data_IF_128153383505
#
_entry.id   IF_128153383505
#
_cell.length_a   1.000
_cell.length_b   1.000
_cell.length_c   1.000
_cell.angle_alpha   90.00
_cell.angle_beta   90.00
_cell.angle_gamma   90.00
#
_symmetry.space_group_name_H-M   'P 1'
#
loop_
_entity.id
_entity.type
_entity.pdbx_description
1 polymer ?
#
# COMPACT_ATOMS: atom_id res chain seq x y z
N UNK A 1 -14.17 -7.58 -11.70
CA UNK A 1 -12.42 -8.57 -12.16
C UNK A 1 -11.65 -7.41 -11.17
N UNK A 2 -10.99 -8.17 -10.64
CA UNK A 2 -10.09 -7.19 -9.27
C UNK A 2 -9.11 -6.35 -10.70
N UNK A 3 -8.98 -5.13 -9.95
CA UNK A 3 -8.17 -4.18 -10.81
C UNK A 3 -6.26 -4.67 -10.10
N UNK A 4 -6.11 -5.24 -9.24
CA UNK A 4 -4.94 -5.70 -8.62
C UNK A 4 -5.13 -6.90 -8.57
N UNK A 5 -4.12 -8.11 -9.01
CA UNK A 5 -4.22 -9.54 -9.03
C UNK A 5 -2.54 -9.19 -8.34
N UNK A 6 -2.82 -10.19 -7.04
CA UNK A 6 -1.92 -10.66 -6.04
C UNK A 6 -0.97 -11.88 -6.98
N UNK A 7 0.55 -11.96 -7.50
CA UNK A 7 0.72 -13.11 -8.20
C UNK A 7 2.24 -13.15 -7.33
N UNK A 8 2.72 -14.63 -8.00
CA UNK A 8 3.75 -15.31 -6.94
C UNK A 8 5.42 -14.09 -6.95
N UNK A 9 5.40 -12.86 -8.12
CA UNK A 9 6.15 -12.36 -8.37
C UNK A 9 6.23 -11.08 -7.34
N UNK A 10 5.26 -10.80 -6.58
CA UNK A 10 4.95 -9.83 -5.71
C UNK A 10 5.66 -10.12 -4.30
N UNK A 11 6.39 -11.87 -3.93
CA UNK A 11 6.64 -11.98 -3.00
C UNK A 11 8.28 -11.71 -2.88
N UNK A 12 8.37 -11.04 -1.42
CA UNK A 12 9.51 -10.73 -1.56
C UNK A 12 10.06 -12.04 -0.30
N UNK A 13 9.63 -12.53 0.13
CA UNK A 13 10.50 -14.10 0.94
C UNK A 13 10.67 -13.31 2.03
N UNK A 14 9.86 -12.55 2.59
CA UNK A 14 10.06 -12.44 4.28
C UNK A 14 8.00 -12.42 4.78
N UNK A 15 7.59 -13.54 4.94
CA UNK A 15 6.20 -13.98 5.28
C UNK A 15 5.09 -12.67 6.05
N UNK A 16 5.77 -12.19 6.66
CA UNK A 16 5.48 -10.65 7.32
C UNK A 16 4.96 -10.25 6.53
N UNK A 17 6.03 -9.46 5.79
CA UNK A 17 5.86 -8.69 5.09
C UNK A 17 4.75 -8.95 3.62
N UNK A 18 5.03 -10.32 3.19
CA UNK A 18 3.91 -10.63 2.18
C UNK A 18 2.92 -11.08 2.32
N UNK A 19 2.59 -11.14 4.03
CA UNK A 19 0.67 -11.30 3.78
C UNK A 19 0.83 -9.31 4.21
N UNK A 20 1.54 -8.55 4.83
CA UNK A 20 0.90 -7.12 4.51
C UNK A 20 0.80 -6.97 3.04
N UNK A 21 1.87 -7.04 2.38
CA UNK A 21 1.57 -6.51 0.86
C UNK A 21 -0.14 -7.10 0.05
N UNK A 22 -0.56 -8.32 0.19
CA UNK A 22 -1.41 -8.94 -0.07
C UNK A 22 -2.77 -8.12 0.97
N UNK A 23 -2.68 -8.06 2.03
CA UNK A 23 -3.82 -6.81 2.45
C UNK A 23 -4.20 -5.97 1.60
N UNK A 24 -2.87 -4.76 1.28
CA UNK A 24 -2.83 -4.05 0.87
C UNK A 24 -3.81 -4.11 -0.66
N UNK A 25 -3.35 -5.20 -1.07
CA UNK A 25 -3.78 -5.25 -2.12
C UNK A 25 -5.25 -6.08 -2.31
N UNK A 26 -5.95 -6.42 -1.30
CA UNK A 26 -7.02 -6.37 -1.09
C UNK A 26 -7.99 -5.18 -1.26
N UNK A 27 -7.35 -4.06 0.02
CA UNK A 27 -7.63 -2.84 0.43
C UNK A 27 -7.96 -2.37 -1.13
N UNK A 28 -6.99 -2.15 -1.86
CA UNK A 28 -7.04 -1.32 -3.55
C UNK A 28 -7.88 -2.08 -3.58
N UNK A 29 -8.24 -3.59 -4.03
CA UNK A 29 -9.27 -3.60 -4.90
C UNK A 29 -10.46 -3.97 -4.30
N UNK A 30 -10.90 -3.41 -2.66
CA UNK A 30 -12.40 -3.17 -1.79
C UNK A 30 -12.42 -1.70 -2.56
N UNK A 31 -11.98 -1.00 -2.36
CA UNK A 31 -11.97 0.72 -2.61
C UNK A 31 -11.92 0.50 -4.33
N UNK A 32 -11.38 -0.08 -5.10
CA UNK A 32 -12.13 -0.14 -6.97
C UNK A 32 -13.42 -0.66 -7.18
N UNK A 33 -13.64 -1.44 -6.24
CA UNK A 33 -14.96 -2.31 -6.21
C UNK A 33 -16.14 -1.73 -6.28
N UNK A 34 -15.63 -0.63 -4.77
CA UNK A 34 -17.06 0.47 -4.19
C UNK A 34 -17.08 1.85 -5.15
N UNK A 35 -16.52 2.40 -6.16
CA UNK A 35 -16.47 3.31 -7.04
C UNK A 35 -16.57 2.33 -8.30
N UNK A 36 -16.38 1.10 -8.65
CA UNK A 36 -17.53 0.83 -10.33
C UNK A 36 -18.50 0.44 -9.71
N UNK A 37 -19.01 -0.01 -8.46
CA UNK A 37 -19.83 -0.67 -8.27
C UNK A 37 -21.10 -0.05 -7.36
N UNK A 38 -20.93 1.17 -7.03
CA UNK A 38 -21.93 1.40 -5.63
C UNK A 38 -22.96 1.19 -5.53
N UNK A 39 -22.86 0.35 -4.22
CA UNK A 39 -24.32 0.40 -3.96
C UNK A 39 -25.05 1.19 -3.67
N UNK A 40 -26.75 1.33 -3.68
CA UNK A 40 -27.35 2.56 -4.25
C UNK A 40 -27.60 3.31 -2.87
N UNK A 41 -26.89 2.70 -1.84
CA UNK A 41 -27.29 3.49 -0.48
C UNK A 41 -26.30 3.22 0.23
N UNK A 42 -25.15 4.39 0.66
CA UNK A 42 -23.85 4.09 1.93
C UNK A 42 -22.59 4.39 1.45
N UNK A 43 -22.34 4.21 -0.26
CA UNK A 43 -21.11 4.29 -1.13
C UNK A 43 -20.09 5.31 -0.17
N UNK A 44 -20.70 6.45 -0.31
CA UNK A 44 -19.61 7.65 0.22
C UNK A 44 -19.16 7.03 1.53
N UNK A 45 -20.04 6.29 2.86
CA UNK A 45 -18.69 6.43 3.97
C UNK A 45 -17.86 4.96 3.80
N UNK A 46 -18.67 3.81 2.95
CA UNK A 46 -17.57 2.65 2.57
C UNK A 46 -16.41 3.27 1.91
N UNK A 47 -16.58 4.31 1.04
CA UNK A 47 -15.50 4.42 0.64
C UNK A 47 -14.72 5.15 1.52
N UNK A 48 -15.08 5.79 2.73
CA UNK A 48 -14.15 6.44 3.68
C UNK A 48 -13.51 6.12 4.20
N UNK A 49 -14.60 4.73 4.75
CA UNK A 49 -13.98 4.04 5.85
C UNK A 49 -12.62 2.59 4.75
N UNK A 50 -12.83 2.64 3.71
CA UNK A 50 -11.95 1.76 3.16
C UNK A 50 -10.21 2.77 2.64
N UNK A 51 -10.22 4.31 3.04
CA UNK A 51 -9.70 5.09 2.13
C UNK A 51 -8.81 5.22 3.89
N UNK A 52 -9.29 5.21 4.90
CA UNK A 52 -9.18 5.84 6.52
C UNK A 52 -8.38 4.21 6.73
N UNK A 53 -8.70 2.92 6.35
CA UNK A 53 -8.64 1.71 6.71
C UNK A 53 -7.30 2.00 5.56
N UNK A 54 -7.26 2.07 4.42
CA UNK A 54 -5.95 2.15 3.18
C UNK A 54 -4.71 2.57 3.93
N UNK A 55 -5.01 4.06 4.44
CA UNK A 55 -4.03 5.13 4.94
C UNK A 55 -3.58 4.31 6.09
N UNK A 56 -3.97 4.03 7.32
CA UNK A 56 -3.37 3.21 8.83
C UNK A 56 -2.89 1.91 8.08
N UNK A 57 -3.15 1.34 7.16
CA UNK A 57 -2.40 -0.13 7.03
C UNK A 57 -1.31 -0.03 6.38
N UNK A 58 -1.36 1.54 5.78
CA UNK A 58 -0.06 1.67 5.01
C UNK A 58 1.30 2.33 5.84
N UNK A 59 0.36 3.08 6.68
CA UNK A 59 1.38 3.56 8.10
C UNK A 59 1.92 2.40 8.78
N UNK A 60 1.44 1.67 9.04
CA UNK A 60 1.46 0.23 9.98
C UNK A 60 2.85 -0.30 9.12
N UNK A 61 2.21 -1.08 7.67
CA UNK A 61 3.10 -1.61 7.25
C UNK A 61 4.54 -0.94 6.91
N UNK A 62 4.66 0.49 6.42
CA UNK A 62 5.72 0.78 6.76
C UNK A 62 6.65 1.09 7.34
N UNK A 63 6.26 1.31 8.95
CA UNK A 63 6.53 1.59 10.14
C UNK A 63 6.83 0.06 10.69
N UNK A 64 6.83 -0.96 10.18
CA UNK A 64 7.52 -2.18 10.43
C UNK A 64 8.79 -2.68 9.42
N UNK A 65 8.36 -2.56 8.44
CA UNK A 65 9.32 -2.23 7.46
C UNK A 65 10.99 -1.40 8.04
N UNK A 66 10.54 -0.40 8.46
CA UNK A 66 11.36 0.89 8.54
C UNK A 66 12.17 0.55 10.10
N UNK A 67 11.63 -0.56 10.88
CA UNK A 67 12.38 -0.89 11.95
C UNK A 67 12.67 -2.18 11.63
N UNK A 68 12.39 -2.98 10.78
CA UNK A 68 13.31 -3.69 10.53
C UNK A 68 14.24 -3.16 9.60
N UNK A 69 14.41 -2.22 8.91
CA UNK A 69 15.75 -1.40 8.30
C UNK A 69 16.38 -1.47 9.34
N UNK A 70 16.31 -0.47 10.07
CA UNK A 70 16.71 0.29 11.47
C UNK A 70 17.80 -1.15 11.82
N UNK A 71 17.16 -2.06 12.79
CA UNK A 71 17.26 -3.24 13.70
C UNK A 71 18.56 -4.06 12.62
N UNK A 72 18.28 -4.13 11.13
CA UNK A 72 19.35 -4.78 10.56
C UNK A 72 20.14 -3.64 9.86
N UNK A 73 20.21 -2.53 10.19
CA UNK A 73 21.18 -1.47 9.69
C UNK A 73 21.30 -1.35 7.91
N UNK A 74 19.99 -1.64 7.51
CA UNK A 74 19.96 -1.87 5.58
C UNK A 74 20.60 -0.56 5.35
N UNK A 75 21.50 -0.60 4.16
CA UNK A 75 21.75 0.64 3.98
C UNK A 75 21.51 1.47 3.23
N UNK A 76 20.46 1.04 2.42
CA UNK A 76 19.26 1.80 1.31
C UNK A 76 18.08 2.64 2.40
N UNK A 77 18.30 2.38 3.75
CA UNK A 77 16.77 2.58 4.40
C UNK A 77 16.83 4.03 4.01
N UNK A 78 17.49 5.42 4.03
CA UNK A 78 16.80 6.63 3.67
C UNK A 78 16.44 6.85 2.25
N UNK A 79 16.93 6.22 1.21
CA UNK A 79 16.26 6.59 -0.07
C UNK A 79 14.72 5.35 -0.29
N UNK A 80 14.38 4.26 0.46
CA UNK A 80 13.24 3.70 0.77
C UNK A 80 12.07 4.44 1.73
N UNK A 81 12.61 4.67 3.08
CA UNK A 81 11.71 5.72 3.74
C UNK A 81 11.22 6.95 2.57
N UNK A 82 12.18 7.70 2.30
CA UNK A 82 11.86 8.24 1.12
C UNK A 82 10.56 8.55 0.14
N UNK A 83 10.65 7.04 -0.16
CA UNK A 83 9.36 6.73 -0.94
C UNK A 83 8.23 6.33 -0.41
N UNK A 84 8.30 6.04 1.04
CA UNK A 84 7.05 5.82 1.51
C UNK A 84 6.54 6.91 2.43
N UNK A 85 7.51 8.21 2.57
CA UNK A 85 6.78 9.60 3.29
C UNK A 85 5.85 9.89 1.98
N UNK A 86 6.73 9.60 0.85
CA UNK A 86 5.79 10.88 -0.35
C UNK A 86 4.35 9.96 -1.01
N UNK A 87 4.45 8.34 -0.43
CA UNK A 87 3.17 7.53 -1.04
C UNK A 87 1.98 8.25 0.07
N UNK A 88 2.75 7.95 1.48
CA UNK A 88 1.73 8.49 2.59
C UNK A 88 1.39 10.04 2.59
N UNK A 89 2.14 10.86 2.13
CA UNK A 89 1.46 12.11 1.81
C UNK A 89 0.38 12.18 0.98
N UNK A 90 1.33 11.65 -0.44
CA UNK A 90 -0.32 11.40 -1.44
C UNK A 90 -1.66 10.55 -1.27
N UNK A 91 -1.70 9.72 -0.63
CA UNK A 91 -3.22 8.51 0.43
C UNK A 91 -3.48 9.59 1.12
N UNK A 92 -2.85 9.97 1.91
CA UNK A 92 -3.39 11.18 3.11
C UNK A 92 -4.12 12.14 2.42
N UNK A 93 -3.89 12.54 1.83
CA UNK A 93 -4.33 13.90 0.69
C UNK A 93 -5.55 13.20 -0.38
N UNK A 94 -5.49 12.16 -0.72
CA UNK A 94 -6.72 11.46 -1.43
C UNK A 94 -7.82 11.65 0.03
N UNK A 95 -7.44 10.60 0.94
CA UNK A 95 -8.80 10.70 2.11
C UNK A 95 -8.68 11.95 2.50
N UNK A 96 -8.14 12.94 2.43
CA UNK A 96 -8.51 14.07 3.29
C UNK A 96 -9.65 14.92 2.26
N UNK A 97 -9.21 14.82 0.93
CA UNK A 97 -9.93 15.41 -0.58
C UNK A 97 -11.05 14.56 -0.82
N UNK A 98 -11.13 13.41 -0.07
CA UNK A 98 -12.55 12.86 -0.31
C UNK A 98 -13.18 13.28 1.03
N UNK A 99 -13.00 13.57 1.87
CA UNK A 99 -13.82 13.36 3.19
C UNK A 99 -14.19 15.23 3.31
N UNK A 100 -12.87 16.28 2.72
CA UNK A 100 -13.94 17.49 2.81
C UNK A 100 -14.33 17.68 1.96
N UNK A 101 -14.15 17.51 0.47
CA UNK A 101 -14.65 18.40 -0.28
C UNK A 101 -15.46 17.21 -0.83
N UNK A 102 -15.83 16.09 -0.84
CA UNK A 102 -16.52 15.20 -1.46
C UNK A 102 -15.94 14.98 -2.78
N UNK A 103 -15.02 14.82 -2.97
CA UNK A 103 -14.00 14.52 -4.35
C UNK A 103 -14.25 13.42 -4.75
N UNK A 104 -14.76 12.85 -5.95
CA UNK A 104 -14.85 11.56 -6.65
C UNK A 104 -13.21 11.35 -6.56
N UNK A 105 -13.06 9.95 -6.18
CA UNK A 105 -12.15 8.99 -6.59
C UNK A 105 -11.85 9.03 -8.06
N UNK A 106 -11.24 8.96 -8.35
CA UNK A 106 -10.85 8.84 -10.11
C UNK A 106 -10.29 7.41 -10.16
N UNK A 107 -10.55 6.93 -11.66
CA UNK A 107 -9.90 6.13 -12.40
C UNK A 107 -8.27 6.14 -12.19
N UNK A 108 -7.74 7.28 -12.23
CA UNK A 108 -6.31 8.04 -12.03
C UNK A 108 -5.78 7.74 -10.27
N UNK A 109 -6.82 7.66 -9.75
CA UNK A 109 -6.29 7.25 -8.57
C UNK A 109 -5.88 5.69 -7.98
N UNK A 110 -7.14 5.29 -8.33
CA UNK A 110 -6.28 3.82 -8.56
C UNK A 110 -5.34 3.40 -9.27
N UNK A 111 -5.14 3.83 -10.43
CA UNK A 111 -4.07 3.42 -11.72
C UNK A 111 -3.00 4.09 -10.52
N UNK A 112 -2.90 4.82 -9.95
CA UNK A 112 -1.90 5.21 -8.66
C UNK A 112 -1.40 4.25 -7.80
N UNK A 113 -2.84 4.02 -7.55
CA UNK A 113 -2.01 3.40 -5.93
C UNK A 113 -1.88 1.45 -6.27
N UNK A 114 -2.49 1.29 -7.16
CA UNK A 114 -1.94 0.19 -7.67
C UNK A 114 0.08 0.33 -8.31
N UNK A 115 0.00 0.61 -9.31
CA UNK A 115 0.93 1.05 -10.03
C UNK A 115 2.06 1.42 -8.92
N UNK A 116 2.07 2.37 -7.93
CA UNK A 116 3.17 2.67 -6.60
C UNK A 116 3.35 0.92 -6.48
N UNK A 117 2.29 0.93 -5.78
CA UNK A 117 2.34 -0.36 -4.92
C UNK A 117 3.49 -1.81 -5.73
N UNK A 118 2.47 -2.08 -6.67
CA UNK A 118 3.42 -2.87 -7.74
C UNK A 118 4.81 -2.50 -7.47
N UNK A 119 5.25 -1.43 -8.36
CA UNK A 119 6.51 -1.02 -8.94
C UNK A 119 7.20 -0.81 -7.33
N UNK A 120 7.06 -0.53 -6.38
CA UNK A 120 7.54 -0.45 -5.36
C UNK A 120 7.93 -1.82 -4.44
N UNK A 121 7.51 -2.19 -4.34
CA UNK A 121 7.24 -4.13 -4.33
C UNK A 121 8.50 -4.60 -4.91
N UNK A 122 8.00 -4.49 -6.51
CA UNK A 122 9.01 -4.74 -7.36
C UNK A 122 10.71 -4.59 -7.55
N UNK A 123 11.04 -3.61 -7.01
CA UNK A 123 11.78 -2.71 -7.29
C UNK A 123 12.56 -2.50 -6.22
N UNK A 124 12.15 -2.15 -4.99
CA UNK A 124 12.26 -1.83 -3.47
C UNK A 124 12.08 -3.31 -2.47
N UNK A 125 11.21 -3.57 -2.32
CA UNK A 125 10.80 -3.89 -1.34
C UNK A 125 11.77 -5.51 -1.41
N UNK A 126 11.90 -5.92 -2.95
CA UNK A 126 12.45 -7.17 -3.33
C UNK A 126 13.92 -7.27 -3.20
N UNK A 127 14.77 -5.74 -3.08
CA UNK A 127 15.96 -5.97 -2.69
C UNK A 127 16.41 -6.12 -1.17
N UNK A 128 15.13 -5.48 -0.52
CA UNK A 128 14.98 -5.24 1.02
C UNK A 128 14.95 -7.40 1.35
N UNK A 129 13.85 -7.69 0.97
CA UNK A 129 14.07 -8.65 1.57
C UNK A 129 14.95 -9.41 1.31
N UNK A 130 15.40 -9.71 0.29
CA UNK A 130 16.92 -10.14 0.35
C UNK A 130 17.61 -9.95 1.08
N UNK A 131 17.77 -8.78 1.30
CA UNK A 131 18.87 -8.15 2.53
C UNK A 131 18.24 -8.98 3.67
N UNK A 132 17.26 -9.15 4.42
CA UNK A 132 16.47 -9.27 5.22
C UNK A 132 16.78 -11.35 5.14
N UNK A 133 16.79 -11.70 4.13
CA UNK A 133 17.34 -13.36 4.07
C UNK A 133 18.69 -13.38 4.31
N UNK A 134 19.21 -13.10 4.40
CA UNK A 134 20.77 -12.69 3.81
C UNK A 134 21.36 -12.72 5.72
N UNK A 135 19.93 -12.02 6.65
CA UNK A 135 20.33 -12.05 7.70
C UNK A 135 19.58 -13.06 8.63
N UNK A 136 19.01 -13.91 7.87
CA UNK A 136 18.08 -15.08 8.50
C UNK A 136 16.45 -14.62 9.45
N UNK A 137 16.06 -13.90 8.35
CA UNK A 137 14.69 -12.90 8.39
C UNK A 137 13.83 -13.68 7.24
N UNK A 138 13.30 -14.35 7.67
CA UNK A 138 12.46 -15.01 6.91
C UNK A 138 10.38 -15.01 7.20
#
# INVERSE_FOLDING_TARGET
>A
MALFEWDDNLVVGVLEIDDQHQRLVELINLLHDDIISPDKSGSEKITQEILEELVDYTIAHFSIEQYLMDVHEYPESPAHINEHNKFIDKISQFEKDFKEKHANIQQDTLAFLKDWLYNHIMKVDKEFGKFLNSKGVS
#
